data_IF_573320365044
#
_entry.id   IF_573320365044
#
_cell.length_a   1.000
_cell.length_b   1.000
_cell.length_c   1.000
_cell.angle_alpha   90.00
_cell.angle_beta   90.00
_cell.angle_gamma   90.00
#
_symmetry.space_group_name_H-M   'P 1'
#
loop_
_entity.id
_entity.type
_entity.pdbx_description
1 polymer ?
#
# COMPACT_ATOMS: atom_id res chain seq x y z
N UNK A 1 1.51 -84.81 0.03
CA UNK A 1 1.68 -83.71 -1.30
C UNK A 1 0.90 -81.87 -1.26
N UNK A 2 1.87 -81.20 -0.68
CA UNK A 2 1.53 -79.89 -0.51
C UNK A 2 2.13 -79.42 -1.36
N UNK A 3 1.33 -78.57 -2.27
CA UNK A 3 1.41 -77.79 -3.33
C UNK A 3 1.50 -76.13 -2.24
N UNK A 4 2.74 -75.48 -2.46
CA UNK A 4 3.16 -74.02 -2.03
C UNK A 4 2.77 -73.09 -3.58
N UNK A 5 1.80 -72.70 -3.14
CA UNK A 5 1.59 -71.08 -4.50
C UNK A 5 2.48 -69.99 -4.16
N UNK A 6 2.99 -69.91 -5.20
CA UNK A 6 3.91 -68.42 -4.94
C UNK A 6 2.95 -67.14 -5.71
N UNK A 7 3.04 -65.60 -4.57
CA UNK A 7 2.58 -65.11 -4.97
C UNK A 7 3.56 -63.94 -6.02
N UNK A 8 2.97 -63.32 -7.00
CA UNK A 8 4.15 -62.50 -8.03
C UNK A 8 3.94 -61.22 -6.85
N UNK A 9 5.38 -60.79 -6.28
CA UNK A 9 5.55 -59.23 -5.86
C UNK A 9 5.47 -58.28 -7.02
N UNK A 10 4.72 -57.50 -6.93
CA UNK A 10 4.09 -56.59 -7.88
C UNK A 10 5.44 -55.35 -7.26
N UNK A 11 6.28 -54.86 -7.97
CA UNK A 11 7.36 -53.85 -7.84
C UNK A 11 6.26 -52.45 -8.18
N UNK A 12 6.31 -51.32 -7.36
CA UNK A 12 5.68 -50.20 -7.54
C UNK A 12 6.80 -49.28 -7.78
N UNK A 13 6.84 -49.03 -8.97
CA UNK A 13 8.24 -48.62 -9.26
C UNK A 13 7.59 -46.49 -9.45
N UNK A 14 7.84 -46.01 -7.96
CA UNK A 14 7.63 -44.76 -7.90
C UNK A 14 8.82 -43.54 -9.12
N UNK A 15 7.93 -43.08 -9.58
CA UNK A 15 8.75 -42.26 -10.55
C UNK A 15 8.54 -40.36 -9.84
N UNK A 16 9.46 -40.29 -9.22
CA UNK A 16 9.07 -39.33 -8.61
C UNK A 16 9.31 -38.13 -10.12
N UNK A 17 8.60 -37.70 -10.67
CA UNK A 17 8.26 -36.19 -11.00
C UNK A 17 9.00 -35.07 -10.40
N UNK A 18 10.25 -34.56 -10.88
CA UNK A 18 11.03 -33.27 -9.83
C UNK A 18 9.99 -32.50 -10.75
N UNK A 19 8.75 -31.47 -10.09
CA UNK A 19 8.55 -30.27 -10.50
C UNK A 19 9.76 -29.08 -10.55
N UNK A 20 9.83 -28.59 -12.04
CA UNK A 20 10.61 -27.31 -11.75
C UNK A 20 9.99 -26.11 -11.10
N UNK A 21 10.67 -25.78 -9.82
CA UNK A 21 9.93 -24.48 -9.59
C UNK A 21 10.14 -23.47 -10.69
N UNK A 22 9.24 -22.79 -10.80
CA UNK A 22 9.40 -21.61 -11.99
C UNK A 22 9.87 -20.40 -11.21
N UNK A 23 11.05 -19.74 -11.90
CA UNK A 23 11.65 -18.88 -10.96
C UNK A 23 10.67 -17.59 -10.11
N UNK A 24 10.44 -17.26 -9.40
CA UNK A 24 9.73 -16.36 -8.97
C UNK A 24 10.42 -15.11 -9.65
N UNK A 25 8.95 -14.62 -10.67
CA UNK A 25 9.33 -13.41 -10.96
C UNK A 25 9.73 -12.11 -10.41
N UNK A 26 10.95 -11.88 -10.15
CA UNK A 26 11.60 -10.63 -9.79
C UNK A 26 10.65 -9.01 -9.89
N UNK A 27 10.07 -8.93 -8.91
CA UNK A 27 9.17 -7.73 -9.41
C UNK A 27 9.82 -6.89 -10.10
N UNK A 28 9.65 -6.21 -11.37
CA UNK A 28 10.67 -4.92 -11.59
C UNK A 28 11.07 -3.70 -10.86
N UNK A 29 12.34 -3.64 -11.04
CA UNK A 29 12.71 -2.75 -10.11
C UNK A 29 12.23 -0.92 -10.68
N UNK A 30 11.43 -0.18 -9.19
CA UNK A 30 11.04 0.78 -8.78
C UNK A 30 11.80 2.03 -10.38
N UNK A 31 11.00 2.39 -11.13
CA UNK A 31 11.83 3.09 -12.29
C UNK A 31 11.12 4.88 -12.40
N UNK A 32 12.02 5.92 -12.39
CA UNK A 32 11.64 7.21 -12.28
C UNK A 32 11.53 7.85 -13.45
N UNK A 33 12.01 7.04 -14.67
CA UNK A 33 11.31 7.29 -16.21
C UNK A 33 9.94 7.28 -16.49
N UNK A 34 9.90 6.15 -16.11
CA UNK A 34 8.62 5.04 -16.03
C UNK A 34 7.36 6.08 -14.92
N UNK A 35 7.45 6.63 -14.24
CA UNK A 35 6.94 7.00 -12.88
C UNK A 35 6.63 8.31 -13.93
N UNK A 36 7.05 9.03 -14.28
CA UNK A 36 7.11 10.79 -14.61
C UNK A 36 6.29 10.61 -15.97
N UNK A 37 6.42 9.18 -16.76
CA UNK A 37 5.09 8.46 -18.11
C UNK A 37 4.38 8.66 -17.16
N UNK A 38 3.89 7.67 -16.63
CA UNK A 38 2.99 7.33 -15.72
C UNK A 38 1.96 8.75 -14.60
N UNK A 39 2.69 9.70 -14.07
CA UNK A 39 2.16 11.15 -13.75
C UNK A 39 1.83 11.93 -15.03
N UNK A 40 2.00 11.93 -15.67
CA UNK A 40 1.29 12.31 -17.28
C UNK A 40 0.27 11.18 -17.71
N UNK A 41 0.37 10.24 -18.09
CA UNK A 41 -0.58 9.56 -18.44
C UNK A 41 -1.90 9.31 -17.29
N UNK A 42 -1.65 9.40 -16.10
CA UNK A 42 -2.87 9.52 -15.39
C UNK A 42 -2.88 10.86 -14.89
N UNK A 43 -3.36 11.53 -15.29
CA UNK A 43 -3.47 13.25 -15.28
C UNK A 43 -2.77 14.18 -13.98
N UNK A 44 -2.49 13.34 -13.52
CA UNK A 44 -1.35 14.06 -12.20
C UNK A 44 -1.20 15.55 -12.56
N UNK A 45 -0.12 15.60 -13.93
CA UNK A 45 0.31 16.71 -14.50
C UNK A 45 -0.66 17.65 -14.51
N UNK A 46 -2.00 17.48 -14.63
CA UNK A 46 -3.33 18.22 -15.27
C UNK A 46 -3.08 19.50 -13.75
N UNK A 47 -3.06 18.48 -12.46
CA UNK A 47 -3.19 19.90 -11.34
C UNK A 47 -2.28 19.65 -10.88
N UNK A 48 -0.70 18.94 -10.98
CA UNK A 48 0.21 19.47 -10.55
C UNK A 48 1.01 19.53 -11.19
N UNK A 49 0.99 21.78 -11.62
CA UNK A 49 2.04 21.63 -12.85
C UNK A 49 3.11 22.49 -12.42
N UNK A 50 4.11 23.00 -13.48
CA UNK A 50 5.31 23.14 -12.74
C UNK A 50 4.86 24.68 -12.28
N UNK A 51 6.15 25.49 -11.51
CA UNK A 51 5.91 26.31 -10.58
C UNK A 51 5.76 27.50 -11.93
N UNK A 52 4.61 28.16 -11.60
CA UNK A 52 4.42 29.54 -12.21
C UNK A 52 3.91 29.52 -13.43
N UNK A 53 2.91 28.04 -13.73
CA UNK A 53 1.94 28.08 -14.43
C UNK A 53 0.43 27.21 -13.37
N UNK A 54 -0.52 28.03 -13.54
CA UNK A 54 -1.76 28.21 -13.33
C UNK A 54 -2.34 26.26 -13.09
N UNK A 55 -2.18 25.97 -11.82
CA UNK A 55 -3.13 24.50 -11.81
C UNK A 55 -3.13 24.51 -9.81
N UNK A 56 -4.30 23.83 -9.98
CA UNK A 56 -5.31 23.84 -8.57
C UNK A 56 -4.71 22.83 -7.53
N UNK A 57 -3.71 22.26 -7.76
CA UNK A 57 -2.45 21.12 -6.72
C UNK A 57 -1.29 22.16 -6.60
N UNK A 58 -0.50 21.49 -5.45
CA UNK A 58 0.95 22.29 -5.46
C UNK A 58 1.61 21.97 -6.74
N UNK A 59 2.59 22.83 -7.00
CA UNK A 59 3.47 22.83 -8.08
C UNK A 59 4.33 21.44 -7.63
N UNK A 60 4.63 20.95 -9.45
CA UNK A 60 4.94 19.69 -8.71
C UNK A 60 6.61 19.92 -8.63
N UNK A 61 7.73 20.71 -8.86
CA UNK A 61 8.94 20.79 -7.53
C UNK A 61 8.37 20.55 -5.90
N UNK A 62 7.18 21.19 -5.65
CA UNK A 62 7.07 20.89 -4.19
C UNK A 62 7.05 19.96 -3.51
N UNK A 63 5.99 19.04 -4.82
CA UNK A 63 5.43 17.39 -4.44
C UNK A 63 7.12 16.62 -4.93
N UNK A 64 7.87 16.57 -5.72
CA UNK A 64 8.79 16.22 -6.27
C UNK A 64 10.34 16.67 -5.62
N UNK A 65 10.35 15.84 -4.36
CA UNK A 65 11.92 16.40 -3.38
C UNK A 65 12.25 14.92 -2.75
N UNK A 66 13.30 14.76 -2.44
CA UNK A 66 13.97 13.87 -1.76
C UNK A 66 13.52 13.76 -0.52
N UNK A 67 12.72 12.79 0.00
CA UNK A 67 11.81 13.01 1.38
C UNK A 67 11.60 11.20 1.47
N UNK A 68 11.64 10.47 2.39
CA UNK A 68 11.01 9.09 3.41
C UNK A 68 10.13 8.45 2.38
N UNK A 69 10.35 7.60 2.09
CA UNK A 69 8.93 6.95 1.48
C UNK A 69 7.92 6.93 1.97
N UNK A 70 7.82 6.67 3.72
CA UNK A 70 6.89 6.80 4.55
C UNK A 70 6.04 8.33 4.31
N UNK A 71 6.88 9.21 4.71
CA UNK A 71 6.52 10.59 4.69
C UNK A 71 5.83 10.39 3.10
N UNK A 72 6.31 10.39 1.95
CA UNK A 72 5.15 10.83 0.57
C UNK A 72 4.30 10.00 0.86
N UNK A 73 4.41 8.54 1.52
CA UNK A 73 3.06 7.91 1.72
C UNK A 73 2.14 8.49 2.44
N UNK A 74 2.61 8.83 3.32
CA UNK A 74 1.66 9.57 4.28
C UNK A 74 0.87 11.12 3.85
N UNK A 75 1.92 11.68 3.20
CA UNK A 75 1.16 12.96 2.20
C UNK A 75 0.38 12.48 1.12
N UNK A 76 0.44 11.38 0.22
CA UNK A 76 -0.86 10.92 -0.36
C UNK A 76 -1.90 10.46 0.33
N UNK A 77 -1.55 10.14 1.62
CA UNK A 77 -3.21 9.41 2.30
C UNK A 77 -3.71 11.01 2.66
N UNK A 78 -3.12 11.80 2.86
CA UNK A 78 -3.46 13.23 3.79
C UNK A 78 -3.96 13.39 2.39
N UNK A 79 -3.46 13.50 1.09
CA UNK A 79 -4.28 14.21 0.51
C UNK A 79 -5.29 14.05 -0.82
N UNK A 80 -5.24 12.52 -0.21
CA UNK A 80 -6.39 11.54 -1.37
C UNK A 80 -7.56 12.06 -1.14
N UNK A 81 -8.66 12.07 0.08
CA UNK A 81 -9.63 12.88 -0.38
C UNK A 81 -10.10 14.05 -0.79
N UNK A 82 -8.93 15.27 -0.44
CA UNK A 82 -9.62 16.37 -1.37
C UNK A 82 -8.83 16.12 -2.83
N UNK A 83 -7.75 15.25 -3.36
CA UNK A 83 -7.94 15.00 -4.52
C UNK A 83 -8.99 14.31 -5.52
N UNK A 84 -9.71 13.55 -4.51
CA UNK A 84 -10.72 12.51 -4.91
C UNK A 84 -11.80 13.56 -5.10
N UNK A 85 -12.33 14.94 -4.18
CA UNK A 85 -13.14 15.66 -3.99
C UNK A 85 -13.13 16.50 -5.40
N UNK A 86 -12.18 17.06 -6.18
CA UNK A 86 -11.33 17.89 -7.08
C UNK A 86 -11.71 17.13 -8.84
N UNK A 87 -11.44 15.78 -8.47
CA UNK A 87 -11.29 14.81 -9.85
C UNK A 87 -12.86 15.00 -10.03
N UNK A 88 -13.69 14.52 -9.35
CA UNK A 88 -15.03 14.49 -9.37
C UNK A 88 -15.76 15.68 -9.23
N UNK A 89 -15.07 16.83 -8.94
CA UNK A 89 -16.05 18.41 -9.31
C UNK A 89 -15.29 18.24 -11.08
N UNK A 90 -14.17 17.92 -11.67
CA UNK A 90 -13.74 17.60 -12.96
C UNK A 90 -14.07 17.18 -13.59
N UNK A 91 -15.02 16.36 -13.30
CA UNK A 91 -15.66 14.88 -13.71
C UNK A 91 -14.84 13.94 -14.61
N UNK A 92 -13.43 13.77 -14.04
CA UNK A 92 -12.39 12.89 -13.86
C UNK A 92 -12.96 11.67 -12.53
N UNK A 93 -12.33 10.49 -13.94
CA UNK A 93 -12.27 9.11 -12.72
C UNK A 93 -10.96 8.98 -12.08
N UNK A 94 -11.50 8.67 -10.77
CA UNK A 94 -10.14 8.05 -10.07
C UNK A 94 -9.24 7.49 -10.56
N UNK A 95 -7.51 7.57 -10.40
CA UNK A 95 -7.23 6.86 -11.15
C UNK A 95 -6.62 5.75 -10.76
N UNK A 96 -6.40 4.57 -11.28
CA UNK A 96 -6.37 3.37 -11.11
C UNK A 96 -4.56 2.83 -10.86
N UNK A 97 -4.06 2.78 -10.30
CA UNK A 97 -2.78 2.69 -10.01
C UNK A 97 -2.24 1.25 -9.28
N UNK A 98 -1.90 0.53 -10.06
CA UNK A 98 -0.96 -0.52 -9.99
C UNK A 98 0.11 -0.41 -8.72
N UNK A 99 0.24 -1.95 -7.58
CA UNK A 99 1.72 -2.05 -6.95
C UNK A 99 2.95 -1.18 -7.60
N UNK A 100 3.12 -2.05 -9.17
CA UNK A 100 4.28 -1.81 -9.41
C UNK A 100 3.99 -0.04 -10.60
N UNK A 101 3.25 0.73 -10.61
CA UNK A 101 3.12 1.83 -11.73
C UNK A 101 3.01 2.66 -9.70
N UNK A 102 2.60 2.49 -8.46
CA UNK A 102 2.84 3.02 -7.34
C UNK A 102 4.59 3.26 -7.07
N UNK A 103 5.37 2.00 -7.43
CA UNK A 103 6.67 1.70 -6.92
C UNK A 103 7.81 3.09 -7.82
N UNK A 104 7.10 3.05 -9.43
CA UNK A 104 7.11 3.99 -10.44
C UNK A 104 7.38 5.36 -10.09
N UNK A 105 5.90 5.99 -9.39
CA UNK A 105 5.59 7.47 -9.30
C UNK A 105 6.30 7.61 -7.93
N UNK A 106 6.44 6.78 -7.02
CA UNK A 106 7.34 7.21 -5.38
C UNK A 106 8.62 7.44 -5.95
N UNK A 107 9.44 6.98 -7.12
CA UNK A 107 10.64 6.99 -7.46
C UNK A 107 10.89 8.30 -7.95
N UNK A 108 9.59 8.60 -9.03
CA UNK A 108 9.70 9.63 -10.15
C UNK A 108 9.87 11.00 -8.36
N UNK A 109 8.79 10.38 -7.85
CA UNK A 109 8.77 11.55 -6.48
C UNK A 109 9.77 11.69 -5.59
N UNK A 110 11.01 10.90 -6.03
CA UNK A 110 11.98 10.97 -5.53
C UNK A 110 12.06 10.51 -3.52
N UNK A 111 11.10 9.58 -3.63
CA UNK A 111 10.70 8.26 -2.25
C UNK A 111 11.96 8.34 -2.07
N UNK A 112 12.72 8.15 -1.22
CA UNK A 112 13.76 7.30 -0.69
C UNK A 112 13.66 6.41 0.34
N UNK A 113 13.45 4.80 1.00
CA UNK A 113 13.05 4.38 2.11
C UNK A 113 14.36 4.56 2.84
N UNK A 114 15.86 4.59 2.36
CA UNK A 114 16.82 5.07 2.97
C UNK A 114 16.60 6.61 4.11
N UNK A 115 15.66 7.13 4.11
CA UNK A 115 15.58 8.51 4.71
C UNK A 115 14.53 8.18 5.46
N UNK A 116 13.29 6.99 5.44
CA UNK A 116 12.40 6.74 6.40
C UNK A 116 13.65 6.15 7.96
N UNK A 117 13.28 6.87 8.87
CA UNK A 117 13.83 6.21 10.23
C UNK A 117 13.27 4.75 10.67
N UNK A 118 13.89 4.27 11.89
CA UNK A 118 13.29 3.37 11.72
C UNK A 118 11.83 3.14 13.14
N UNK A 119 10.98 2.44 12.91
CA UNK A 119 9.93 2.23 13.70
C UNK A 119 9.99 2.34 14.73
N UNK A 120 9.14 3.35 15.58
CA UNK A 120 8.88 3.06 17.00
C UNK A 120 7.50 2.55 16.85
N UNK A 121 7.64 1.51 17.79
CA UNK A 121 6.80 0.46 17.37
C UNK A 121 5.50 1.18 18.57
N UNK A 122 5.70 1.78 19.98
CA UNK A 122 5.13 2.18 20.95
C UNK A 122 4.53 3.36 20.33
N UNK A 123 4.71 4.08 19.79
CA UNK A 123 4.35 5.18 19.24
C UNK A 123 3.05 4.56 18.16
N UNK A 124 3.99 3.74 17.69
CA UNK A 124 2.31 3.00 16.26
C UNK A 124 1.56 2.44 16.66
N UNK A 125 1.48 1.84 18.08
CA UNK A 125 0.39 1.53 18.86
C UNK A 125 -0.32 2.83 19.24
N UNK A 126 0.08 3.58 19.81
CA UNK A 126 -0.58 4.94 20.12
C UNK A 126 -1.21 5.68 19.17
N UNK A 127 -0.61 5.83 18.06
CA UNK A 127 -1.22 6.23 17.08
C UNK A 127 -2.45 5.73 16.28
N UNK A 128 -2.53 4.81 16.31
CA UNK A 128 -3.30 3.06 16.03
C UNK A 128 -4.87 3.86 16.96
N UNK A 129 -4.53 4.02 17.91
CA UNK A 129 -5.34 3.95 19.20
C UNK A 129 -6.47 5.65 19.25
N UNK A 130 -5.03 6.46 18.97
CA UNK A 130 -5.51 7.83 19.00
C UNK A 130 -5.73 8.76 17.66
N UNK A 131 -5.72 8.06 16.91
CA UNK A 131 -5.94 8.72 15.40
C UNK A 131 -7.32 7.32 15.05
N UNK A 132 -8.06 7.03 16.11
CA UNK A 132 -9.44 6.08 15.95
C UNK A 132 -9.76 5.27 14.90
N UNK A 133 -8.50 4.82 14.58
CA UNK A 133 -8.58 3.31 13.51
C UNK A 133 -9.54 2.63 14.15
N UNK A 134 -9.41 2.02 14.92
CA UNK A 134 -10.29 1.17 15.87
C UNK A 134 -11.88 1.34 15.83
N UNK A 135 -12.05 2.22 15.28
CA UNK A 135 -13.68 2.94 15.87
C UNK A 135 -13.93 2.04 14.18
N UNK A 136 -13.33 1.86 13.27
CA UNK A 136 -13.80 1.15 12.23
C UNK A 136 -13.32 -0.08 11.95
N UNK A 137 -12.13 -0.20 12.29
CA UNK A 137 -11.27 -1.46 11.96
C UNK A 137 -10.83 -2.03 13.21
N UNK A 138 -11.12 -3.90 13.02
CA UNK A 138 -10.32 -4.39 14.42
C UNK A 138 -9.27 -4.82 13.95
N UNK A 139 -8.40 -5.22 15.18
CA UNK A 139 -7.17 -5.87 15.34
C UNK A 139 -6.96 -6.55 16.45
N UNK A 140 -6.63 -7.95 16.38
CA UNK A 140 -6.66 -9.73 16.95
C UNK A 140 -8.21 -9.08 17.56
N UNK A 141 -9.34 -9.44 16.56
CA UNK A 141 -10.56 -9.00 17.36
C UNK A 141 -11.38 -8.05 18.24
N UNK A 142 -10.24 -7.04 18.34
CA UNK A 142 -10.30 -5.59 19.22
C UNK A 142 -11.01 -4.43 18.23
N UNK A 143 -11.73 -3.57 18.30
CA UNK A 143 -12.64 -3.09 17.89
C UNK A 143 -13.94 -2.90 16.61
N UNK A 144 -13.90 -2.20 15.76
CA UNK A 144 -14.62 -2.15 15.19
C UNK A 144 -15.33 -2.52 14.00
N UNK A 145 -15.96 -3.01 13.46
CA UNK A 145 -16.35 -4.13 12.00
C UNK A 145 -16.53 -3.82 11.02
N UNK A 146 -16.60 -2.50 10.38
CA UNK A 146 -16.89 -1.47 9.20
C UNK A 146 -15.56 -1.68 8.12
N UNK A 147 -14.63 -1.27 8.45
CA UNK A 147 -13.26 -1.46 7.98
C UNK A 147 -13.56 -3.06 7.99
N UNK A 148 -12.18 -3.74 7.02
CA UNK A 148 -11.54 -4.64 7.27
C UNK A 148 -10.28 -4.90 8.66
N UNK A 149 -10.51 -6.21 9.18
CA UNK A 149 -9.35 -6.50 9.93
C UNK A 149 -7.64 -6.67 9.78
N UNK A 150 -7.22 -5.78 10.55
CA UNK A 150 -5.66 -4.79 10.26
C UNK A 150 -4.74 -6.09 10.47
N UNK A 151 -4.90 -6.87 11.32
CA UNK A 151 -4.35 -8.10 11.63
C UNK A 151 -3.99 -8.98 10.68
N UNK A 152 -5.02 -8.97 9.58
CA UNK A 152 -5.05 -10.15 8.53
C UNK A 152 -4.32 -9.02 7.19
N UNK A 153 -3.67 -8.06 7.60
CA UNK A 153 -3.26 -7.45 5.94
C UNK A 153 -1.71 -7.48 5.74
N UNK A 154 -1.16 -8.56 6.44
CA UNK A 154 0.91 -8.18 6.41
C UNK A 154 1.01 -7.61 5.14
N UNK A 155 1.33 -8.14 4.09
CA UNK A 155 1.56 -8.03 3.03
C UNK A 155 1.37 -6.85 2.90
N UNK A 156 0.52 -5.78 3.22
CA UNK A 156 0.05 -4.20 3.36
C UNK A 156 1.06 -3.24 3.92
N UNK A 157 1.91 -4.06 4.91
CA UNK A 157 2.52 -3.27 5.83
C UNK A 157 4.29 -3.56 5.38
N UNK A 158 4.68 -4.75 4.39
CA UNK A 158 5.76 -4.75 3.98
C UNK A 158 6.65 -3.53 3.43
N UNK A 159 6.45 -2.65 3.09
CA UNK A 159 6.83 -1.48 2.19
C UNK A 159 5.74 -0.29 2.13
N UNK A 160 6.73 0.92 2.10
CA UNK A 160 5.72 1.91 1.99
C UNK A 160 5.01 2.34 0.45
N UNK A 161 5.32 1.23 -0.36
CA UNK A 161 5.13 1.38 -1.53
C UNK A 161 3.71 0.36 -1.68
N UNK A 162 3.63 -0.94 -1.04
CA UNK A 162 2.58 -1.99 -1.03
C UNK A 162 1.43 -1.07 0.02
N UNK A 163 1.86 -0.58 1.41
CA UNK A 163 1.27 0.82 1.76
C UNK A 163 -0.16 1.53 1.26
N UNK A 164 1.24 2.33 0.17
CA UNK A 164 0.54 3.34 -0.47
C UNK A 164 -0.25 3.21 -1.91
N UNK A 165 0.39 2.31 -2.36
CA UNK A 165 -0.90 0.84 -3.30
C UNK A 165 -2.44 0.82 -2.70
N UNK A 166 -2.14 -0.04 -1.58
CA UNK A 166 -3.62 -0.85 -0.99
C UNK A 166 -4.28 0.32 -0.63
N UNK A 167 -3.43 2.12 -0.24
CA UNK A 167 -4.39 2.78 0.81
C UNK A 167 -4.89 4.06 -0.81
N UNK A 168 -4.66 3.63 -1.73
CA UNK A 168 -4.90 4.63 -2.93
C UNK A 168 -6.09 4.19 -3.26
N UNK A 169 -6.56 2.80 -3.45
CA UNK A 169 -8.08 2.23 -3.44
C UNK A 169 -8.50 2.28 -2.52
N UNK A 170 -8.18 2.44 -1.13
CA UNK A 170 -9.16 2.63 -0.35
C UNK A 170 -9.70 3.80 0.64
N UNK A 171 -8.67 4.98 0.07
CA UNK A 171 -9.28 6.39 0.73
C UNK A 171 -10.13 6.78 0.46
N UNK A 172 -10.57 6.59 -0.85
CA UNK A 172 -12.13 7.23 -1.45
C UNK A 172 -13.11 6.52 -0.31
N UNK A 173 -13.21 5.59 -0.41
CA UNK A 173 -14.22 4.94 0.20
C UNK A 173 -14.70 4.84 1.43
N UNK A 174 -13.10 5.01 2.43
CA UNK A 174 -13.08 5.35 3.39
C UNK A 174 -13.14 6.95 4.15
N UNK A 175 -12.67 7.43 3.23
CA UNK A 175 -12.88 9.21 3.59
C UNK A 175 -14.76 9.38 3.31
N UNK A 176 -15.02 8.22 2.67
CA UNK A 176 -17.10 8.81 2.41
C UNK A 176 -17.52 8.18 3.68
N UNK A 177 -17.26 7.01 4.00
CA UNK A 177 -17.98 6.10 5.35
C UNK A 177 -17.51 7.17 6.65
N UNK A 178 -15.94 7.56 6.97
CA UNK A 178 -15.99 8.71 8.13
C UNK A 178 -16.83 9.57 7.89
N UNK A 179 -16.83 10.15 6.98
CA UNK A 179 -17.62 11.52 6.81
C UNK A 179 -19.11 11.22 6.99
N UNK A 180 -19.72 10.35 6.57
CA UNK A 180 -21.04 9.35 6.72
C UNK A 180 -21.50 9.45 8.47
N UNK A 181 -20.34 8.65 8.35
CA UNK A 181 -21.08 8.66 10.07
C UNK A 181 -20.27 9.10 10.86
N UNK A 182 -20.09 10.50 10.45
CA UNK A 182 -19.28 11.62 11.38
C UNK A 182 -18.01 11.53 12.23
N UNK A 183 -17.08 10.76 11.71
CA UNK A 183 -15.68 10.85 12.24
C UNK A 183 -14.79 11.47 11.46
N UNK A 184 -13.66 11.83 11.88
CA UNK A 184 -12.95 13.01 11.49
C UNK A 184 -11.65 11.72 10.66
N UNK A 185 -11.57 12.13 9.49
CA UNK A 185 -10.61 11.51 8.34
C UNK A 185 -9.24 11.51 9.07
N UNK A 186 -8.63 10.08 9.48
CA UNK A 186 -7.13 10.19 10.31
C UNK A 186 -5.96 11.13 9.53
N UNK A 187 -5.33 12.07 10.03
CA UNK A 187 -4.16 12.58 9.17
C UNK A 187 -2.96 12.59 9.74
N UNK A 188 -1.28 12.04 9.08
CA UNK A 188 -0.66 11.59 9.25
C UNK A 188 0.59 13.20 9.46
N UNK A 189 1.16 12.88 10.23
CA UNK A 189 2.26 14.28 10.48
C UNK A 189 3.69 13.42 10.42
N UNK A 190 4.84 14.19 10.32
CA UNK A 190 6.22 13.41 10.14
C UNK A 190 6.25 12.14 10.08
N UNK A 191 6.70 11.36 10.97
CA UNK A 191 6.85 9.67 10.94
C UNK A 191 5.57 8.70 11.66
N UNK A 192 4.71 9.52 11.94
CA UNK A 192 3.67 8.87 12.37
C UNK A 192 3.01 7.54 11.47
N UNK A 193 2.98 7.77 10.01
CA UNK A 193 2.96 6.70 9.13
C UNK A 193 3.88 5.73 9.18
N UNK A 194 4.90 5.94 9.23
CA UNK A 194 6.07 4.83 9.15
C UNK A 194 6.11 3.94 10.89
N UNK A 195 5.71 4.65 11.52
CA UNK A 195 5.82 3.87 13.62
C UNK A 195 4.35 3.38 13.32
N UNK A 196 3.21 3.42 12.19
CA UNK A 196 1.92 2.79 12.62
C UNK A 196 2.13 1.77 12.12
N UNK A 197 2.72 1.61 10.53
CA UNK A 197 2.70 0.55 10.06
C UNK A 197 3.65 -0.27 10.05
N UNK A 198 4.69 0.33 10.98
CA UNK A 198 5.98 -0.50 11.65
C UNK A 198 5.53 -1.16 12.80
N UNK A 199 4.26 -1.09 13.66
CA UNK A 199 3.49 -1.43 14.54
C UNK A 199 2.47 -2.59 14.22
N UNK A 200 2.12 -2.38 13.21
CA UNK A 200 0.98 -3.21 12.24
C UNK A 200 1.24 -4.37 11.43
N UNK A 201 2.71 -4.32 10.77
CA UNK A 201 3.58 -4.82 10.84
C UNK A 201 4.10 -6.42 11.65
N UNK A 202 4.46 -5.62 12.96
CA UNK A 202 4.95 -6.47 14.00
C UNK A 202 3.85 -7.52 14.78
N UNK A 203 2.96 -6.93 14.44
CA UNK A 203 1.17 -8.02 15.35
C UNK A 203 0.27 -8.09 14.17
N UNK A 204 0.11 -7.83 12.81
CA UNK A 204 -0.47 -8.61 11.77
C UNK A 204 0.24 -10.16 11.43
N UNK A 205 -0.82 -11.16 10.79
CA UNK A 205 -0.65 -12.35 10.35
C UNK A 205 -0.49 -12.40 8.83
#
# INVERSE_FOLDING_TARGET
MTHLAAWPVLACSFVATLGALAPASAQPTADAARGGALFAAKECARCHRPRGEPGVGPAIEDVRRPQGAFELAGRLWNHAPAMFTTLGREGLPWPQISPAEMGDLMAYLQADPARDPAPDLSKGETILVRKGCLKCHNLRGEGGRIGPDLGQRRAVYDSAVAWAAAMWVHTPPMAAKAQEIGVTYPRFVEHELGNLVGYLRSVAR
#
